data_IF_762138504976
#
_entry.id   IF_762138504976
#
_cell.length_a   1.000
_cell.length_b   1.000
_cell.length_c   1.000
_cell.angle_alpha   90.00
_cell.angle_beta   90.00
_cell.angle_gamma   90.00
#
_symmetry.space_group_name_H-M   'P 1'
#
loop_
_entity.id
_entity.type
_entity.pdbx_description
1 polymer ?
#
# COMPACT_ATOMS: atom_id res chain seq x y z
N UNK A 1 3.41 13.34 -21.08
CA UNK A 1 4.07 12.85 -19.73
C UNK A 1 3.01 13.79 -18.75
N UNK A 2 2.54 12.73 -17.91
CA UNK A 2 1.63 12.87 -16.35
C UNK A 2 2.55 14.27 -15.54
N UNK A 3 2.35 15.09 -15.64
CA UNK A 3 2.93 15.85 -14.86
C UNK A 3 2.95 15.23 -13.12
N UNK A 4 3.94 15.12 -12.95
CA UNK A 4 4.04 13.71 -11.36
C UNK A 4 3.88 15.32 -10.50
N UNK A 5 2.51 15.12 -9.65
CA UNK A 5 2.42 15.74 -8.65
C UNK A 5 3.35 15.52 -7.27
N UNK A 6 4.12 16.17 -7.31
CA UNK A 6 5.20 16.20 -5.89
C UNK A 6 5.65 16.84 -5.25
N UNK A 7 4.93 16.65 -3.98
CA UNK A 7 5.27 17.83 -1.82
C UNK A 7 6.30 17.43 -1.56
N UNK A 8 6.50 18.18 -0.35
CA UNK A 8 7.73 18.55 0.23
C UNK A 8 7.38 17.58 1.37
N UNK A 9 8.50 16.51 1.89
CA UNK A 9 8.31 16.33 3.53
C UNK A 9 8.32 17.58 4.64
N UNK A 10 7.66 18.22 5.37
CA UNK A 10 7.30 19.08 6.26
C UNK A 10 7.56 18.86 7.26
N UNK A 11 7.55 17.25 7.84
CA UNK A 11 7.57 17.18 9.55
C UNK A 11 8.28 15.10 8.98
N UNK A 12 8.64 14.86 10.31
CA UNK A 12 8.78 13.37 10.44
C UNK A 12 8.60 13.19 11.65
N UNK A 13 7.70 12.14 12.29
CA UNK A 13 7.68 11.75 13.66
C UNK A 13 7.78 10.50 13.77
N UNK A 14 8.35 9.71 13.96
CA UNK A 14 8.30 8.08 14.12
C UNK A 14 7.98 7.81 12.14
N UNK A 15 7.03 6.92 12.34
CA UNK A 15 6.27 6.71 11.47
C UNK A 15 5.33 7.31 10.56
N UNK A 16 4.81 8.69 11.04
CA UNK A 16 4.45 9.57 10.54
C UNK A 16 5.15 10.50 9.70
N UNK A 17 4.47 10.61 8.59
CA UNK A 17 5.04 12.01 7.95
C UNK A 17 4.13 12.95 7.80
N UNK A 18 4.31 14.33 7.25
CA UNK A 18 3.23 15.21 7.25
C UNK A 18 3.90 16.14 5.84
N UNK A 19 3.41 15.66 4.56
CA UNK A 19 3.69 16.10 3.18
C UNK A 19 3.09 17.25 2.67
N UNK A 20 3.70 18.53 2.81
CA UNK A 20 3.04 19.94 1.89
C UNK A 20 3.14 19.34 0.24
N UNK A 21 1.72 20.09 -0.35
CA UNK A 21 1.89 19.37 -1.60
C UNK A 21 1.57 20.96 -2.49
N UNK A 22 1.17 21.23 -3.74
CA UNK A 22 1.00 22.17 -4.41
C UNK A 22 -0.39 22.73 -4.02
N UNK A 23 -1.38 23.36 -4.14
CA UNK A 23 -2.72 23.95 -3.98
C UNK A 23 -3.23 23.54 -5.21
N UNK A 24 -4.54 22.74 -4.53
CA UNK A 24 -5.28 22.06 -5.41
C UNK A 24 -4.91 20.94 -6.42
N UNK A 25 -3.73 20.52 -5.50
CA UNK A 25 -3.41 18.64 -5.72
C UNK A 25 -2.81 18.13 -4.90
N UNK A 26 -3.72 17.53 -3.86
CA UNK A 26 -3.62 17.23 -3.06
C UNK A 26 -4.10 15.51 -3.43
N UNK A 27 -3.47 14.68 -2.49
CA UNK A 27 -3.79 13.03 -2.82
C UNK A 27 -4.77 12.78 -1.98
N UNK A 28 -5.67 12.18 -2.45
CA UNK A 28 -6.77 11.44 -1.75
C UNK A 28 -6.41 10.41 -0.41
N UNK A 29 -7.40 10.50 0.10
CA UNK A 29 -7.10 9.63 1.64
C UNK A 29 -7.08 8.21 0.99
N UNK A 30 -6.41 7.57 1.67
CA UNK A 30 -5.76 5.89 0.88
C UNK A 30 -4.90 5.81 -0.17
N UNK A 31 -4.22 7.31 -0.69
CA UNK A 31 -3.41 7.07 -2.04
C UNK A 31 -2.09 7.28 -1.25
N UNK A 32 -0.85 6.00 -1.82
CA UNK A 32 0.06 5.85 -1.87
C UNK A 32 0.68 7.33 -2.36
N UNK A 33 1.82 7.53 -1.92
CA UNK A 33 2.76 8.43 -1.88
C UNK A 33 5.07 8.09 -2.03
N UNK A 34 5.48 7.87 -2.71
CA UNK A 34 6.56 7.48 -2.60
C UNK A 34 7.67 8.74 -2.38
N UNK A 35 8.29 8.49 -1.07
CA UNK A 35 9.13 9.15 -1.18
C UNK A 35 10.77 8.40 -1.74
N UNK A 36 11.50 9.20 -2.46
CA UNK A 36 12.61 8.63 -3.05
C UNK A 36 13.89 8.43 -1.75
N UNK A 37 14.95 7.38 -2.09
CA UNK A 37 15.73 7.59 -0.44
C UNK A 37 17.33 7.86 -1.15
N UNK A 38 17.86 8.46 -0.24
CA UNK A 38 19.10 8.37 -1.00
C UNK A 38 19.99 7.58 -1.44
N UNK A 39 19.85 6.17 -0.91
CA UNK A 39 20.40 5.22 -0.88
C UNK A 39 19.89 4.39 -2.59
N UNK A 40 19.32 4.88 -3.25
CA UNK A 40 18.36 4.51 -4.60
C UNK A 40 17.43 3.57 -4.28
N UNK A 41 16.73 3.63 -3.16
CA UNK A 41 15.23 2.79 -2.70
C UNK A 41 14.32 4.04 -3.03
N UNK A 42 12.76 3.38 -2.22
CA UNK A 42 11.57 4.47 -1.97
C UNK A 42 11.46 3.57 -0.86
N UNK A 43 10.33 4.56 -0.06
CA UNK A 43 9.88 4.34 1.08
C UNK A 43 8.21 4.72 0.45
N UNK A 44 7.14 3.63 0.40
CA UNK A 44 5.69 3.84 0.23
C UNK A 44 5.50 4.47 1.78
N UNK A 45 4.34 5.31 1.64
CA UNK A 45 3.75 5.95 2.71
C UNK A 45 2.14 6.10 2.21
N UNK A 46 1.61 6.21 2.77
CA UNK A 46 -0.13 5.76 2.77
C UNK A 46 -0.44 7.08 3.55
N UNK A 47 -1.40 7.68 2.56
CA UNK A 47 -1.78 9.54 3.04
C UNK A 47 -3.15 8.73 4.42
N UNK A 48 -3.54 8.85 5.40
CA UNK A 48 -4.23 9.01 6.52
C UNK A 48 -5.25 9.90 6.64
N UNK A 49 -4.68 11.29 6.60
CA UNK A 49 -5.44 12.59 6.68
C UNK A 49 -5.18 13.60 5.91
N UNK A 50 -6.01 14.50 5.88
CA UNK A 50 -5.77 15.85 5.03
C UNK A 50 -5.52 17.05 6.58
N UNK A 51 -4.58 17.68 6.36
CA UNK A 51 -4.59 18.68 7.44
C UNK A 51 -5.13 19.74 7.61
N UNK A 52 -5.72 20.08 6.19
CA UNK A 52 -5.80 21.47 5.67
C UNK A 52 -4.16 22.35 5.35
N UNK A 53 -3.96 23.68 4.41
CA UNK A 53 -3.07 24.04 4.21
C UNK A 53 -2.33 23.18 3.14
N UNK A 54 -3.00 22.71 2.30
CA UNK A 54 -2.12 21.58 1.33
C UNK A 54 -1.15 20.74 1.97
N UNK A 55 -1.37 20.10 3.33
CA UNK A 55 -0.63 19.41 3.80
C UNK A 55 -1.59 17.91 4.22
N UNK A 56 -0.95 17.40 4.01
CA UNK A 56 -1.69 15.29 4.05
C UNK A 56 -0.49 14.94 5.00
N UNK A 57 -1.33 14.12 6.40
CA UNK A 57 -0.75 13.25 7.00
C UNK A 57 -0.40 11.64 6.48
N UNK A 58 1.17 11.08 6.56
CA UNK A 58 0.91 9.78 5.56
C UNK A 58 1.71 8.99 7.07
N UNK A 59 1.12 7.44 7.42
CA UNK A 59 2.21 6.95 7.72
C UNK A 59 3.36 5.95 6.52
N UNK A 60 4.03 6.01 6.75
CA UNK A 60 5.32 5.35 6.65
C UNK A 60 5.20 3.59 6.48
N UNK A 61 5.04 2.85 5.54
CA UNK A 61 4.65 1.48 5.25
C UNK A 61 6.54 0.75 5.46
N UNK A 62 7.29 1.40 6.01
CA UNK A 62 8.43 1.11 6.29
C UNK A 62 9.56 1.82 7.31
N UNK A 63 10.88 1.40 7.63
CA UNK A 63 11.41 2.40 8.01
C UNK A 63 11.82 4.04 7.42
N UNK A 64 11.52 4.94 8.37
CA UNK A 64 11.85 6.63 7.95
C UNK A 64 13.26 6.91 8.45
N UNK A 65 14.23 5.95 8.65
CA UNK A 65 15.52 6.35 8.73
C UNK A 65 16.09 6.86 7.80
N UNK A 66 16.73 8.11 7.80
CA UNK A 66 17.91 8.72 6.75
C UNK A 66 16.27 9.95 5.80
N UNK A 67 15.32 10.37 6.52
CA UNK A 67 13.94 10.78 5.94
C UNK A 67 14.60 12.18 6.66
N UNK A 68 14.21 12.99 5.50
CA UNK A 68 14.60 14.67 6.04
C UNK A 68 13.54 15.64 5.58
N UNK A 69 12.99 16.79 6.27
CA UNK A 69 12.69 17.69 5.75
C UNK A 69 12.92 18.36 4.67
N UNK A 70 12.07 18.60 3.68
CA UNK A 70 12.55 19.22 2.19
C UNK A 70 12.63 17.95 1.18
N UNK A 71 12.81 16.53 1.63
CA UNK A 71 12.85 15.56 0.47
C UNK A 71 11.64 15.68 -0.23
N UNK A 72 11.86 15.15 -1.40
CA UNK A 72 10.15 14.97 -2.55
C UNK A 72 9.87 13.90 -2.15
N UNK A 73 7.96 14.09 -2.29
CA UNK A 73 6.90 13.07 -2.13
C UNK A 73 6.56 12.79 -3.13
N UNK A 74 6.49 11.91 -4.15
CA UNK A 74 5.07 11.85 -5.26
C UNK A 74 4.03 10.79 -5.16
N UNK A 75 3.18 11.52 -5.34
CA UNK A 75 2.10 11.55 -5.29
C UNK A 75 1.95 10.15 -6.21
N UNK A 76 1.01 8.94 -6.37
CA UNK A 76 0.51 7.65 -7.51
C UNK A 76 -0.26 8.19 -8.00
N UNK A 77 -1.54 8.94 -7.34
CA UNK A 77 -2.84 9.06 -7.50
C UNK A 77 -3.67 7.37 -7.49
N UNK A 78 -3.25 6.51 -6.61
CA UNK A 78 -3.71 5.38 -6.32
C UNK A 78 -3.33 5.38 -5.03
N UNK A 79 -4.17 3.64 -5.01
CA UNK A 79 -3.88 3.24 -3.49
C UNK A 79 -2.67 2.56 -3.58
N UNK A 80 -2.58 1.50 -2.77
CA UNK A 80 -1.17 0.37 -2.24
C UNK A 80 -2.16 -0.65 -3.23
N UNK A 81 -1.45 -1.22 -3.94
CA UNK A 81 -2.35 -2.34 -4.54
C UNK A 81 -1.44 -3.54 -4.50
N UNK A 82 -2.11 -4.78 -4.33
CA UNK A 82 -1.20 -5.94 -4.07
C UNK A 82 -1.47 -7.07 -5.30
N UNK A 83 -0.44 -7.91 -5.94
CA UNK A 83 -1.01 -8.91 -6.98
C UNK A 83 -2.14 -10.06 -6.12
N UNK A 84 -3.29 -10.39 -6.98
CA UNK A 84 -4.05 -11.25 -6.38
C UNK A 84 -4.16 -12.49 -7.98
N UNK A 85 -4.75 -13.66 -7.51
CA UNK A 85 -4.73 -14.63 -8.19
C UNK A 85 -4.12 -15.82 -7.68
N UNK A 86 -4.38 -17.10 -8.21
CA UNK A 86 -3.76 -18.66 -8.13
C UNK A 86 -2.54 -18.54 -7.99
N UNK A 87 -1.43 -17.74 -8.87
CA UNK A 87 -0.15 -17.40 -8.75
C UNK A 87 0.46 -16.98 -7.37
N UNK A 88 -0.51 -16.88 -6.68
CA UNK A 88 -0.55 -15.78 -5.53
C UNK A 88 -0.30 -16.49 -4.24
N UNK A 89 -1.13 -18.07 -4.87
CA UNK A 89 -0.94 -19.18 -3.69
C UNK A 89 0.11 -19.49 -3.02
N UNK A 90 0.29 -19.76 -1.86
CA UNK A 90 1.91 -20.21 -0.62
C UNK A 90 2.99 -19.66 -0.95
N UNK A 91 2.84 -18.56 -1.39
CA UNK A 91 3.64 -17.36 -1.56
C UNK A 91 3.90 -15.93 -0.55
N UNK A 92 4.49 -16.09 -0.05
CA UNK A 92 4.88 -14.80 0.73
C UNK A 92 4.94 -13.10 0.43
N UNK A 93 4.37 -12.47 0.51
CA UNK A 93 4.94 -10.86 0.42
C UNK A 93 4.71 -10.00 1.32
N UNK A 94 5.49 -8.45 1.23
CA UNK A 94 5.17 -7.89 2.09
C UNK A 94 3.72 -6.80 2.05
N UNK A 95 4.23 -6.04 2.95
CA UNK A 95 2.46 -5.01 2.48
C UNK A 95 2.28 -4.09 1.50
N UNK A 96 3.04 -4.15 0.63
CA UNK A 96 2.98 -3.45 -0.72
C UNK A 96 3.51 -4.69 -1.65
N UNK A 97 2.81 -6.04 -1.70
CA UNK A 97 2.77 -7.24 -2.49
C UNK A 97 4.15 -7.38 -3.16
N UNK A 98 5.16 -7.39 -2.35
CA UNK A 98 6.70 -7.60 -3.20
C UNK A 98 6.92 -9.00 -2.47
N UNK A 99 7.36 -9.90 -3.25
CA UNK A 99 7.90 -11.15 -2.73
C UNK A 99 8.99 -11.03 -1.21
N UNK A 100 8.73 -11.46 -0.57
CA UNK A 100 9.95 -12.10 0.52
C UNK A 100 10.31 -13.44 0.48
N UNK A 101 9.93 -14.21 -0.59
CA UNK A 101 9.81 -15.86 0.03
C UNK A 101 11.67 -15.98 -1.11
N UNK A 102 11.69 -15.19 -1.92
CA UNK A 102 13.54 -15.17 -2.44
C UNK A 102 13.00 -15.96 -4.02
N UNK A 103 11.55 -16.34 -4.34
CA UNK A 103 10.94 -16.64 -5.93
C UNK A 103 10.77 -15.28 -6.63
N UNK A 104 10.90 -15.50 -7.62
CA UNK A 104 10.86 -14.82 -8.62
C UNK A 104 9.12 -13.54 -8.15
N UNK A 105 9.24 -12.37 -8.40
CA UNK A 105 7.34 -11.92 -8.55
C UNK A 105 6.35 -12.65 -9.58
N UNK A 106 5.08 -13.03 -8.99
CA UNK A 106 4.38 -13.58 -9.67
C UNK A 106 3.82 -13.29 -10.65
N UNK A 107 3.87 -13.75 -12.11
CA UNK A 107 3.13 -13.33 -13.29
C UNK A 107 1.82 -13.02 -12.78
N UNK A 108 0.68 -12.09 -12.72
CA UNK A 108 -0.44 -12.11 -12.42
C UNK A 108 -0.74 -10.20 -13.22
N UNK A 109 -1.87 -10.81 -13.96
CA UNK A 109 -1.94 -9.64 -14.68
C UNK A 109 -2.99 -8.08 -13.69
N UNK A 110 -3.41 -9.11 -12.47
CA UNK A 110 -4.60 -8.32 -11.72
C UNK A 110 -4.10 -8.16 -10.34
N UNK A 111 -4.34 -7.16 -10.45
CA UNK A 111 -3.76 -5.96 -8.81
C UNK A 111 -4.99 -5.20 -8.05
N UNK A 112 -5.21 -5.70 -6.82
CA UNK A 112 -6.02 -4.74 -6.55
C UNK A 112 -6.17 -3.93 -5.06
N UNK A 113 -6.39 -2.96 -4.46
CA UNK A 113 -6.26 -2.06 -3.65
C UNK A 113 -6.41 -2.56 -2.67
N UNK A 114 -5.71 -2.41 -1.51
CA UNK A 114 -5.72 -2.90 0.09
C UNK A 114 -6.90 -2.44 0.44
N UNK A 115 -7.38 -0.89 0.21
CA UNK A 115 -8.31 -0.77 0.11
C UNK A 115 -9.84 -0.80 -0.58
N UNK A 116 -10.54 -1.56 -0.26
CA UNK A 116 -11.54 -2.23 -1.25
C UNK A 116 -12.99 -2.46 -0.59
N UNK A 117 -14.41 -1.74 -0.87
CA UNK A 117 -15.34 -2.45 -0.28
C UNK A 117 -15.98 -4.05 0.21
N UNK A 118 -16.10 -4.52 0.63
CA UNK A 118 -16.29 -5.80 1.41
C UNK A 118 -17.44 -5.88 0.21
N UNK A 119 -17.12 -7.54 -0.40
CA UNK A 119 -18.28 -7.92 -1.28
C UNK A 119 -19.37 -7.95 -1.00
N UNK A 120 -20.40 -7.62 -2.08
CA UNK A 120 -22.28 -7.95 -1.33
C UNK A 120 -22.34 -9.09 -1.00
N UNK A 121 -23.66 -9.32 -0.67
CA UNK A 121 -24.27 -10.75 -0.51
C UNK A 121 -24.49 -11.15 -1.47
N UNK A 122 -24.65 -10.98 -2.72
CA UNK A 122 -24.94 -11.83 -4.29
C UNK A 122 -23.34 -12.15 -4.26
N UNK A 123 -22.48 -11.44 -3.93
CA UNK A 123 -21.42 -12.19 -4.41
C UNK A 123 -20.63 -12.79 -3.13
N UNK A 124 -20.77 -13.50 -2.60
CA UNK A 124 -20.61 -14.31 -1.62
C UNK A 124 -20.52 -15.59 -1.96
N UNK A 125 -19.80 -16.83 -2.31
CA UNK A 125 -20.23 -18.16 -2.56
C UNK A 125 -20.56 -19.02 -1.35
N UNK A 126 -22.21 -19.40 -1.68
CA UNK A 126 -22.61 -20.38 -0.53
C UNK A 126 -22.24 -21.40 -0.30
N UNK A 127 -20.47 -22.09 -0.71
CA UNK A 127 -20.36 -23.35 -1.01
C UNK A 127 -19.93 -23.54 0.45
N UNK A 128 -20.55 -25.34 1.11
CA UNK A 128 -19.51 -25.62 1.89
C UNK A 128 -17.96 -26.23 1.99
N UNK A 129 -17.68 -25.97 0.88
CA UNK A 129 -16.00 -26.24 0.89
C UNK A 129 -15.82 -25.29 1.30
N UNK A 130 -15.02 -25.46 2.85
CA UNK A 130 -13.98 -24.37 3.58
C UNK A 130 -13.07 -25.24 2.60
N UNK A 131 -12.02 -24.58 1.98
CA UNK A 131 -10.67 -24.32 1.22
C UNK A 131 -10.36 -23.85 2.50
N UNK A 132 -9.40 -24.53 3.69
CA UNK A 132 -8.82 -23.75 4.41
C UNK A 132 -7.62 -23.16 3.48
N UNK A 133 -7.35 -21.71 3.54
CA UNK A 133 -5.99 -20.95 3.61
C UNK A 133 -5.08 -21.24 4.65
N UNK A 134 -4.54 -22.09 4.77
CA UNK A 134 -3.15 -22.13 6.04
C UNK A 134 -2.03 -21.17 5.43
N UNK A 135 -2.34 -19.35 6.16
CA UNK A 135 -1.08 -19.05 5.54
C UNK A 135 -0.05 -19.72 6.53
N UNK A 136 1.30 -19.75 5.80
CA UNK A 136 2.12 -20.41 5.96
C UNK A 136 2.53 -19.69 7.85
N UNK A 137 3.00 -20.15 8.68
CA UNK A 137 3.65 -19.80 10.24
C UNK A 137 4.57 -18.35 10.09
N UNK A 138 4.42 -17.37 9.06
CA UNK A 138 5.08 -16.27 9.21
C UNK A 138 3.93 -15.01 9.42
N UNK A 139 3.49 -15.11 10.96
CA UNK A 139 2.68 -14.27 11.40
C UNK A 139 2.25 -12.71 10.89
N UNK A 140 1.67 -12.45 9.87
CA UNK A 140 1.12 -11.12 10.26
C UNK A 140 -0.78 -11.28 10.28
N UNK A 141 -0.86 -11.35 11.56
CA UNK A 141 -2.30 -10.76 12.40
C UNK A 141 -2.64 -9.61 11.69
N UNK A 142 -2.90 -9.25 10.83
CA UNK A 142 -3.70 -8.36 9.88
C UNK A 142 -5.23 -8.81 9.88
N UNK A 143 -6.22 -8.63 10.25
CA UNK A 143 -7.67 -9.10 9.76
C UNK A 143 -8.33 -8.71 8.43
N UNK A 144 -7.40 -7.55 7.88
CA UNK A 144 -7.94 -7.00 6.76
C UNK A 144 -7.57 -7.60 5.21
N UNK A 145 -5.82 -7.91 5.51
CA UNK A 145 -4.72 -8.74 4.30
C UNK A 145 -5.53 -9.84 4.06
N UNK A 146 -6.31 -10.76 5.23
CA UNK A 146 -6.79 -11.90 5.32
C UNK A 146 -8.16 -12.24 4.48
N UNK A 147 -8.90 -10.99 3.96
CA UNK A 147 -9.90 -10.82 3.37
C UNK A 147 -9.82 -10.73 1.56
N UNK A 148 -9.07 -10.04 1.28
CA UNK A 148 -8.50 -9.90 0.17
C UNK A 148 -7.81 -11.17 -0.67
N UNK A 149 -7.36 -11.94 -0.13
CA UNK A 149 -6.60 -13.44 -0.10
C UNK A 149 -7.76 -14.41 -0.38
N UNK A 150 -8.97 -14.10 0.30
CA UNK A 150 -9.97 -15.26 0.51
C UNK A 150 -11.03 -14.95 -0.92
N UNK A 151 -10.70 -14.13 -1.68
CA UNK A 151 -11.92 -13.84 -2.90
C UNK A 151 -11.13 -14.01 -3.93
N UNK A 152 -9.97 -14.26 -4.10
CA UNK A 152 -9.10 -14.90 -4.95
C UNK A 152 -8.74 -16.44 -5.48
N UNK A 153 -9.59 -17.08 -5.04
CA UNK A 153 -10.27 -18.35 -5.14
C UNK A 153 -11.43 -18.50 -5.59
#
# INVERSE_FOLDING_TARGET
MADKNVGKIIQVISAVLDIKFSEGNLPEINDAVEVPLKNGGKLVVEVAQHLGDDTVRCIAMGPTDGLVRGMDAIATGAPISVPVGENTLGRMFNVLGEPIDEVEPPQTEEKWAIHRPAPSFEEQATSADHRAFQPGLGGLEGSSHLQILKKAI
#
